data_IF_018008190582
#
_entry.id   IF_018008190582
#
_cell.length_a   1.000
_cell.length_b   1.000
_cell.length_c   1.000
_cell.angle_alpha   90.00
_cell.angle_beta   90.00
_cell.angle_gamma   90.00
#
_symmetry.space_group_name_H-M   'P 1'
#
loop_
_entity.id
_entity.type
_entity.pdbx_description
1 polymer ?
#
# COMPACT_ATOMS: atom_id res chain seq x y z
N UNK A 1 2.33 19.08 -13.36
CA UNK A 1 3.53 17.98 -12.55
C UNK A 1 4.12 19.46 -11.63
N UNK A 2 4.12 20.46 -11.68
CA UNK A 2 4.62 21.35 -10.65
C UNK A 2 3.45 21.67 -9.69
N UNK A 3 2.57 21.70 -9.58
CA UNK A 3 1.20 22.03 -8.65
C UNK A 3 1.24 21.03 -7.87
N UNK A 4 1.38 19.59 -7.66
CA UNK A 4 0.97 18.49 -7.07
C UNK A 4 2.48 18.07 -5.83
N UNK A 5 3.40 18.58 -6.15
CA UNK A 5 4.38 18.17 -5.15
C UNK A 5 3.74 19.12 -3.92
N UNK A 6 3.71 20.44 -4.35
CA UNK A 6 3.64 21.49 -3.19
C UNK A 6 2.37 21.40 -2.51
N UNK A 7 1.35 20.56 -3.45
CA UNK A 7 0.30 20.95 -2.35
C UNK A 7 0.24 19.45 -1.53
N UNK A 8 1.14 18.70 -1.61
CA UNK A 8 1.33 17.15 -1.17
C UNK A 8 2.02 17.18 0.41
N UNK A 9 3.56 18.42 0.14
CA UNK A 9 4.19 18.76 0.96
C UNK A 9 3.39 19.70 2.16
N UNK A 10 1.99 20.13 1.87
CA UNK A 10 2.01 21.20 3.01
C UNK A 10 0.70 20.03 4.11
N UNK A 11 -0.10 18.65 2.79
CA UNK A 11 -0.79 18.23 3.51
C UNK A 11 -0.29 17.31 4.53
N UNK A 12 1.47 16.59 4.54
CA UNK A 12 2.23 15.79 5.33
C UNK A 12 2.72 16.90 6.66
N UNK A 13 3.20 18.33 6.09
CA UNK A 13 3.33 18.92 7.69
C UNK A 13 1.74 19.16 8.05
N UNK A 14 0.42 19.01 7.62
CA UNK A 14 -0.51 19.33 8.47
C UNK A 14 -0.89 18.09 9.23
N UNK A 15 -1.20 16.64 9.07
CA UNK A 15 -1.54 15.65 9.56
C UNK A 15 -0.48 15.23 10.29
N UNK A 16 0.47 15.17 10.61
CA UNK A 16 1.66 15.44 11.49
C UNK A 16 1.08 15.86 12.32
N UNK A 17 1.43 17.23 12.40
CA UNK A 17 0.38 18.29 13.76
C UNK A 17 -0.96 18.17 14.21
N UNK A 18 -1.77 17.26 13.45
CA UNK A 18 -3.11 16.89 13.97
C UNK A 18 -3.41 15.99 14.75
N UNK A 19 -1.89 14.81 14.81
CA UNK A 19 -1.93 14.00 16.07
C UNK A 19 -1.17 14.20 17.53
N UNK A 20 -0.51 15.93 17.15
CA UNK A 20 -0.05 16.26 18.35
C UNK A 20 -0.90 16.74 19.16
N UNK A 21 -1.36 18.28 18.61
CA UNK A 21 -2.04 19.32 19.24
C UNK A 21 -3.43 19.97 18.50
N UNK A 22 -4.58 18.87 18.60
CA UNK A 22 -5.84 19.24 18.09
C UNK A 22 -6.56 20.53 18.25
N UNK A 23 -6.06 21.36 18.54
CA UNK A 23 -6.69 22.67 19.12
C UNK A 23 -6.80 23.74 18.00
N UNK A 24 -5.44 24.30 16.92
CA UNK A 24 -5.47 25.48 16.36
C UNK A 24 -5.44 25.27 14.76
N UNK A 25 -4.64 24.04 14.36
CA UNK A 25 -4.60 23.94 12.84
C UNK A 25 -5.35 23.55 11.61
N UNK A 26 -6.64 23.48 12.42
CA UNK A 26 -7.47 22.93 11.04
C UNK A 26 -8.10 24.27 11.10
N UNK A 27 -8.12 25.46 11.11
CA UNK A 27 -8.66 26.62 10.92
C UNK A 27 -8.49 26.90 8.92
N UNK A 28 -7.17 26.52 8.66
CA UNK A 28 -6.75 26.96 7.36
C UNK A 28 -7.03 25.35 6.33
N UNK A 29 -7.49 24.41 6.74
CA UNK A 29 -7.49 23.71 5.74
C UNK A 29 -8.28 23.75 4.87
N UNK A 30 -8.31 23.77 3.59
CA UNK A 30 -8.77 23.77 2.26
C UNK A 30 -9.89 22.58 3.00
N UNK A 31 -11.51 22.62 2.01
CA UNK A 31 -11.96 21.27 1.68
C UNK A 31 -11.44 20.28 1.05
N UNK A 32 -10.36 20.48 0.42
CA UNK A 32 -9.78 19.33 -0.54
C UNK A 32 -9.15 18.87 0.74
N UNK A 33 -8.22 19.32 0.95
CA UNK A 33 -7.23 19.03 2.27
C UNK A 33 -7.87 18.41 3.17
N UNK A 34 -8.91 18.20 3.53
CA UNK A 34 -10.00 17.45 4.78
C UNK A 34 -10.34 16.39 3.75
N UNK A 35 -10.95 16.64 3.08
CA UNK A 35 -11.16 15.41 2.18
C UNK A 35 -10.49 14.38 1.88
N UNK A 36 -8.62 14.68 1.71
CA UNK A 36 -7.59 13.78 1.36
C UNK A 36 -7.61 13.30 2.67
N UNK A 37 -7.63 14.04 3.60
CA UNK A 37 -7.29 13.22 5.47
C UNK A 37 -8.28 11.86 5.76
N UNK A 38 -9.19 12.36 5.06
CA UNK A 38 -10.58 11.68 5.53
C UNK A 38 -9.89 10.41 4.81
N UNK A 39 -9.97 10.71 3.61
CA UNK A 39 -10.06 9.06 2.61
C UNK A 39 -8.28 8.83 3.50
N UNK A 40 -7.36 9.18 3.41
CA UNK A 40 -6.68 8.54 4.44
C UNK A 40 -6.68 7.51 5.78
N UNK A 41 -7.14 8.26 6.70
CA UNK A 41 -8.09 7.93 7.68
C UNK A 41 -8.90 6.06 7.16
N UNK A 42 -9.78 6.76 6.46
CA UNK A 42 -10.55 5.02 5.67
C UNK A 42 -9.59 4.54 5.52
N UNK A 43 -8.65 4.40 4.26
CA UNK A 43 -7.88 3.65 3.77
C UNK A 43 -6.79 3.20 4.92
N UNK A 44 -6.33 4.13 5.62
CA UNK A 44 -6.09 3.25 7.06
C UNK A 44 -6.15 2.06 7.66
N UNK A 45 -7.73 2.45 8.19
CA UNK A 45 -8.52 1.57 8.67
C UNK A 45 -8.41 0.39 7.67
N UNK A 46 -8.91 0.46 6.98
CA UNK A 46 -9.48 -0.90 5.53
C UNK A 46 -8.26 -1.93 5.26
N UNK A 47 -6.95 -0.85 5.12
CA UNK A 47 -5.67 -2.03 4.92
C UNK A 47 -4.99 -2.26 6.26
N UNK A 48 -5.25 -1.65 7.18
CA UNK A 48 -4.42 -1.85 8.58
C UNK A 48 -3.06 -0.80 8.25
N UNK A 49 -2.52 -0.15 7.40
CA UNK A 49 -1.03 0.74 7.23
C UNK A 49 -2.03 1.74 8.06
N UNK A 50 -0.57 2.46 8.52
CA UNK A 50 -0.81 3.92 9.70
C UNK A 50 -1.03 4.68 8.08
N UNK A 51 -1.52 6.20 8.47
CA UNK A 51 -1.59 6.98 7.70
C UNK A 51 -0.05 7.55 6.84
N UNK A 52 0.66 7.71 7.84
CA UNK A 52 2.15 7.67 7.34
C UNK A 52 2.63 6.94 6.34
N UNK A 53 2.40 5.84 7.09
CA UNK A 53 3.07 4.64 5.77
C UNK A 53 2.19 5.11 4.40
N UNK A 54 0.57 4.83 4.18
CA UNK A 54 -0.07 5.30 3.14
C UNK A 54 0.56 6.60 2.47
N UNK A 55 0.54 7.37 2.97
CA UNK A 55 0.86 8.63 2.20
C UNK A 55 2.37 8.48 1.57
N UNK A 56 3.49 7.97 2.51
CA UNK A 56 4.79 7.91 1.62
C UNK A 56 4.23 7.04 0.47
N UNK A 57 3.70 5.71 0.63
CA UNK A 57 3.67 4.78 -0.22
C UNK A 57 2.85 5.61 -1.44
N UNK A 58 1.62 6.29 -1.36
CA UNK A 58 1.57 6.83 -2.34
C UNK A 58 1.85 7.68 -3.21
N UNK A 59 2.67 8.75 -2.37
CA UNK A 59 3.84 9.48 -2.95
C UNK A 59 4.74 8.12 -4.31
N UNK A 60 5.49 7.72 -3.83
CA UNK A 60 6.01 6.62 -4.11
C UNK A 60 5.42 5.76 -5.37
N UNK A 61 4.23 5.40 -5.31
CA UNK A 61 3.42 4.38 -6.13
C UNK A 61 2.68 5.60 -7.12
N UNK A 62 2.59 7.29 -7.32
CA UNK A 62 2.16 8.12 -8.19
C UNK A 62 3.41 8.32 -8.94
N UNK A 63 5.09 8.16 -8.90
CA UNK A 63 6.08 8.60 -9.15
C UNK A 63 6.32 6.96 -10.26
N UNK A 64 5.84 6.02 -9.77
CA UNK A 64 5.66 5.12 -10.87
C UNK A 64 4.49 4.86 -11.50
N UNK A 65 3.63 5.88 -11.97
CA UNK A 65 2.18 5.50 -12.28
C UNK A 65 1.24 4.53 -12.05
N UNK A 66 1.20 4.40 -10.56
CA UNK A 66 0.13 3.84 -9.94
C UNK A 66 -0.48 4.30 -9.01
N UNK A 67 -1.59 4.59 -9.05
CA UNK A 67 -2.81 5.21 -8.53
C UNK A 67 -2.94 4.84 -6.67
N UNK A 68 -3.37 5.85 -6.12
CA UNK A 68 -3.80 5.79 -4.79
C UNK A 68 -4.83 4.51 -4.65
N UNK A 69 -5.81 5.18 -5.44
CA UNK A 69 -7.00 3.71 -5.44
C UNK A 69 -6.47 2.43 -5.67
N UNK A 70 -5.34 2.22 -6.44
CA UNK A 70 -5.16 0.73 -7.07
C UNK A 70 -4.00 0.43 -5.91
N UNK A 71 -3.23 1.27 -5.84
CA UNK A 71 -2.48 1.06 -4.32
C UNK A 71 -3.53 0.45 -3.02
N UNK A 72 -4.15 1.03 -2.47
CA UNK A 72 -4.66 0.64 -1.56
C UNK A 72 -5.85 -0.33 -1.82
N UNK A 73 -6.53 -0.42 -2.35
CA UNK A 73 -7.24 -1.18 -3.36
C UNK A 73 -7.13 -2.76 -3.22
N UNK A 74 -5.43 -2.66 -3.88
CA UNK A 74 -4.90 -4.12 -3.67
C UNK A 74 -4.22 -4.48 -2.33
N UNK A 75 -3.88 -3.46 -2.00
CA UNK A 75 -3.60 -4.22 0.07
C UNK A 75 -4.82 -4.78 0.34
N UNK A 76 -6.23 -3.97 0.16
CA UNK A 76 -7.28 -4.32 1.30
C UNK A 76 -7.74 -5.61 0.50
N UNK A 77 -7.61 -6.21 -0.61
CA UNK A 77 -8.19 -7.24 -1.62
C UNK A 77 -6.42 -8.39 -0.72
N UNK A 78 -5.69 -8.34 -0.90
CA UNK A 78 -4.39 -8.87 0.17
C UNK A 78 -5.15 -8.95 1.45
N UNK A 79 -5.51 -8.39 2.15
CA UNK A 79 -5.66 -8.49 4.09
C UNK A 79 -7.25 -9.77 3.73
N UNK A 80 -7.96 -9.29 2.61
CA UNK A 80 -8.89 -10.33 2.63
C UNK A 80 -8.31 -11.96 1.65
N UNK A 81 -7.49 -12.21 0.90
CA UNK A 81 -6.82 -13.08 0.79
C UNK A 81 -6.22 -13.50 1.73
N UNK A 82 -5.21 -13.26 2.63
CA UNK A 82 -4.84 -13.65 3.55
C UNK A 82 -5.22 -13.98 4.25
N UNK A 83 -6.50 -13.71 4.85
CA UNK A 83 -7.73 -13.96 5.92
C UNK A 83 -8.42 -15.63 5.11
N UNK A 84 -8.77 -15.11 3.85
CA UNK A 84 -9.11 -16.96 3.45
C UNK A 84 -8.22 -17.71 2.94
N UNK A 85 -6.65 -17.50 3.01
CA UNK A 85 -5.58 -18.56 3.01
C UNK A 85 -5.44 -19.39 4.46
N UNK A 86 -5.29 -18.72 5.37
CA UNK A 86 -5.55 -19.24 7.01
C UNK A 86 -6.68 -19.77 7.24
N UNK A 87 -7.66 -19.43 6.47
CA UNK A 87 -8.94 -20.15 6.55
C UNK A 87 -9.11 -21.30 6.25
N UNK A 88 -8.06 -21.70 5.14
CA UNK A 88 -7.97 -23.59 4.65
C UNK A 88 -8.81 -23.03 3.41
N UNK A 89 -8.84 -21.90 2.87
CA UNK A 89 -9.14 -21.82 0.89
C UNK A 89 -7.96 -22.01 0.17
N UNK A 90 -8.10 -23.54 -0.08
CA UNK A 90 -6.91 -24.10 -1.06
C UNK A 90 -6.41 -23.02 -2.21
N UNK A 91 -7.25 -22.70 -2.80
CA UNK A 91 -6.94 -21.20 -4.16
C UNK A 91 -6.03 -20.36 -3.68
N UNK A 92 -5.99 -19.22 -2.35
CA UNK A 92 -5.29 -18.51 -2.15
C UNK A 92 -3.79 -19.15 -1.17
N UNK A 93 -4.30 -20.59 -0.23
CA UNK A 93 -3.50 -21.29 0.43
C UNK A 93 -2.03 -21.10 -0.57
N UNK A 94 -2.20 -21.92 -1.91
CA UNK A 94 -1.48 -22.06 -3.01
C UNK A 94 -0.45 -20.95 -3.66
N UNK A 95 -1.61 -19.80 -3.73
CA UNK A 95 -0.91 -18.66 -4.34
C UNK A 95 0.12 -18.29 -3.53
N UNK A 96 -0.19 -17.93 -2.59
CA UNK A 96 1.37 -17.57 -1.05
C UNK A 96 2.09 -18.72 -0.93
N UNK A 97 1.85 -20.12 -0.99
CA UNK A 97 2.49 -21.32 -1.11
C UNK A 97 3.61 -20.81 -2.64
N UNK A 98 3.25 -20.77 -3.32
CA UNK A 98 4.15 -20.79 -4.58
C UNK A 98 5.29 -19.40 -4.73
N UNK A 99 4.66 -18.32 -3.82
CA UNK A 99 5.84 -17.10 -3.54
C UNK A 99 6.64 -17.57 -2.58
N UNK A 100 6.51 -18.42 -1.33
CA UNK A 100 7.14 -18.71 -0.70
C UNK A 100 6.86 -18.48 0.53
N UNK A 101 5.20 -17.16 0.56
CA UNK A 101 5.44 -16.01 1.75
C UNK A 101 4.42 -16.98 2.91
N UNK A 102 4.58 -17.37 4.02
CA UNK A 102 3.40 -17.32 4.90
C UNK A 102 2.72 -16.16 5.62
N UNK A 103 1.27 -16.63 5.34
CA UNK A 103 0.44 -15.63 5.89
C UNK A 103 -0.02 -15.59 6.99
N UNK A 104 0.32 -16.49 8.18
CA UNK A 104 0.19 -16.49 9.11
C UNK A 104 1.63 -16.91 9.91
N UNK A 105 1.30 -16.51 11.37
CA UNK A 105 2.70 -17.04 12.46
C UNK A 105 2.81 -17.72 12.93
N UNK A 106 3.54 -18.55 13.57
CA UNK A 106 3.28 -20.07 14.55
C UNK A 106 2.35 -20.11 15.17
N UNK A 107 1.78 -19.22 15.72
CA UNK A 107 0.34 -19.12 16.36
C UNK A 107 -0.77 -19.45 15.83
N UNK A 108 -0.55 -19.29 14.43
CA UNK A 108 -1.88 -19.42 13.54
C UNK A 108 -2.39 -17.58 13.62
N UNK A 109 -2.17 -16.58 14.06
CA UNK A 109 -2.24 -15.51 13.97
C UNK A 109 -1.70 -14.39 12.87
N UNK A 110 -2.48 -14.17 11.25
CA UNK A 110 -2.25 -13.34 10.64
C UNK A 110 -0.73 -12.45 10.87
N UNK A 111 -0.14 -12.39 10.34
CA UNK A 111 1.26 -11.38 10.10
C UNK A 111 0.76 -10.27 9.28
N UNK A 112 1.80 -8.85 9.71
CA UNK A 112 1.51 -7.89 9.65
C UNK A 112 1.20 -7.64 7.88
N UNK A 113 -0.15 -6.95 7.80
CA UNK A 113 -0.78 -6.72 6.10
C UNK A 113 0.63 -6.36 5.58
N UNK A 114 1.18 -5.18 6.29
CA UNK A 114 2.26 -4.14 5.38
C UNK A 114 3.30 -4.94 5.16
N UNK A 115 4.01 -5.72 5.94
CA UNK A 115 5.34 -6.81 5.99
C UNK A 115 5.11 -7.56 4.67
N UNK A 116 3.31 -8.33 4.49
CA UNK A 116 3.29 -9.19 3.58
C UNK A 116 3.18 -8.46 2.11
N UNK A 117 2.45 -8.11 2.36
CA UNK A 117 2.08 -7.28 1.28
C UNK A 117 3.52 -6.46 0.09
N UNK A 118 4.56 -6.02 1.41
CA UNK A 118 5.39 -6.00 0.26
C UNK A 118 6.84 -6.87 -0.17
N UNK A 119 6.19 -8.22 0.69
CA UNK A 119 7.72 -9.63 0.75
C UNK A 119 6.44 -10.25 -0.67
N UNK A 120 4.95 -10.34 -1.29
CA UNK A 120 4.40 -10.84 -2.12
C UNK A 120 4.88 -9.80 -3.67
N UNK A 121 4.45 -8.50 -3.39
CA UNK A 121 5.75 -7.72 -4.34
C UNK A 121 6.70 -8.35 -5.19
N UNK A 122 7.61 -8.51 -3.72
CA UNK A 122 9.28 -8.81 -4.15
C UNK A 122 9.01 -10.49 -4.84
N UNK A 123 8.34 -11.10 -4.40
CA UNK A 123 8.17 -12.09 -4.56
C UNK A 123 7.63 -12.80 -5.81
N UNK A 124 6.39 -11.59 -6.39
CA UNK A 124 6.02 -11.53 -8.20
C UNK A 124 7.23 -11.02 -8.60
N UNK A 125 8.24 -9.94 -8.71
CA UNK A 125 8.97 -9.49 -9.25
C UNK A 125 10.09 -10.77 -9.59
N UNK A 126 10.11 -11.34 -8.84
CA UNK A 126 10.72 -12.23 -9.08
C UNK A 126 10.79 -13.37 -10.22
N UNK A 127 9.22 -13.50 -10.58
CA UNK A 127 8.37 -14.37 -11.40
C UNK A 127 8.78 -13.88 -13.26
N UNK A 128 10.02 -15.10 -13.94
CA UNK A 128 9.94 -15.05 -15.07
C UNK A 128 9.25 -14.70 -15.86
N UNK A 129 8.03 -15.54 -15.46
CA UNK A 129 7.18 -15.60 -16.81
C UNK A 129 5.79 -14.34 -16.55
N UNK A 130 5.62 -13.99 -17.30
CA UNK A 130 4.68 -12.50 -16.99
C UNK A 130 3.33 -13.33 -16.93
N UNK A 131 3.27 -14.07 -17.51
CA UNK A 131 1.60 -14.75 -17.35
C UNK A 131 1.80 -15.50 -16.08
N UNK A 132 2.30 -16.24 -15.58
CA UNK A 132 2.14 -16.85 -14.23
C UNK A 132 2.05 -15.82 -13.13
N UNK A 133 2.94 -14.66 -12.94
CA UNK A 133 3.25 -13.71 -12.78
C UNK A 133 2.07 -12.41 -12.45
N UNK A 134 0.96 -12.87 -13.21
CA UNK A 134 0.04 -11.87 -13.81
C UNK A 134 -1.01 -12.62 -13.12
N UNK A 135 -1.10 -13.86 -13.41
CA UNK A 135 -2.27 -15.01 -12.91
C UNK A 135 -2.60 -15.04 -11.08
N UNK A 136 -0.89 -14.98 -10.64
CA UNK A 136 -0.70 -15.06 -9.20
C UNK A 136 -1.14 -13.86 -8.14
N UNK A 137 -0.60 -12.16 -9.07
CA UNK A 137 -1.16 -11.10 -8.67
C UNK A 137 -2.61 -10.79 -8.85
N UNK A 138 -3.03 -11.60 -9.45
CA UNK A 138 -5.02 -11.41 -9.95
C UNK A 138 -5.34 -12.06 -8.84
N UNK A 139 -5.01 -13.21 -8.45
CA UNK A 139 -5.28 -14.22 -7.49
C UNK A 139 -5.51 -13.36 -5.87
N UNK A 140 -4.12 -12.90 -5.74
CA UNK A 140 -4.12 -12.22 -4.57
C UNK A 140 -4.58 -10.83 -4.66
N UNK A 141 -4.48 -9.96 -4.99
CA UNK A 141 -4.83 -8.38 -5.58
C UNK A 141 -6.13 -7.69 -6.20
N UNK A 142 -6.42 -9.24 -7.11
CA UNK A 142 -7.82 -8.95 -7.71
C UNK A 142 -7.67 -8.57 -9.46
N UNK A 143 -8.67 -7.84 -9.80
CA UNK A 143 -8.80 -7.37 -11.09
C UNK A 143 -7.54 -6.38 -11.47
N UNK A 144 -7.37 -5.28 -10.17
CA UNK A 144 -6.52 -4.11 -10.20
C UNK A 144 -4.99 -4.63 -10.21
N UNK A 145 -5.08 -6.03 -10.19
CA UNK A 145 -3.37 -6.67 -9.83
C UNK A 145 -2.41 -6.12 -11.43
N UNK A 146 -3.04 -5.64 -12.87
CA UNK A 146 -1.83 -5.77 -14.27
C UNK A 146 -2.06 -3.69 -13.77
N UNK A 147 -2.36 -3.50 -12.88
CA UNK A 147 -1.76 -1.95 -13.10
C UNK A 147 -0.89 -1.74 -11.86
N UNK A 148 -0.58 -3.00 -11.30
CA UNK A 148 0.97 -2.72 -10.16
C UNK A 148 1.96 -2.61 -10.64
N UNK A 149 1.94 -3.50 -11.95
CA UNK A 149 3.38 -4.42 -12.76
C UNK A 149 4.28 -2.80 -12.90
N UNK A 150 4.14 -1.95 -12.54
CA UNK A 150 5.23 -0.87 -12.40
C UNK A 150 5.50 -0.49 -10.95
N UNK A 151 4.64 -1.11 -9.86
CA UNK A 151 5.04 -1.52 -8.79
C UNK A 151 6.16 -2.29 -8.38
N UNK A 152 5.76 -3.70 -8.98
CA UNK A 152 6.57 -5.10 -9.03
C UNK A 152 7.38 -5.16 -9.38
N UNK A 153 8.27 -4.19 -10.71
CA UNK A 153 9.32 -3.90 -11.35
C UNK A 153 10.00 -3.03 -10.35
N UNK A 154 9.45 -2.42 -9.09
CA UNK A 154 10.59 -1.40 -8.46
C UNK A 154 11.05 -2.35 -7.66
N UNK A 155 10.30 -3.25 -7.06
CA UNK A 155 9.84 -3.64 -5.73
C UNK A 155 10.13 -2.97 -4.71
N UNK A 156 9.69 -3.80 -3.32
CA UNK A 156 9.97 -3.01 -2.26
C UNK A 156 11.32 -2.68 -1.71
N UNK A 157 12.23 -2.35 -2.40
CA UNK A 157 13.46 -1.96 -2.23
C UNK A 157 14.04 -0.53 -2.73
N UNK A 158 13.12 -0.71 -4.14
CA UNK A 158 12.64 0.93 -5.10
C UNK A 158 11.80 1.61 -4.35
N UNK A 159 10.77 1.07 -3.63
CA UNK A 159 9.61 2.03 -3.29
C UNK A 159 10.23 2.48 -2.01
N UNK A 160 11.20 1.54 -1.08
CA UNK A 160 11.39 2.09 -0.09
C UNK A 160 12.26 3.43 -0.37
N UNK A 161 13.25 3.56 -1.18
CA UNK A 161 14.12 4.45 -1.68
C UNK A 161 13.47 6.02 -2.27
N UNK A 162 12.14 5.61 -2.79
CA UNK A 162 10.97 6.72 -3.32
C UNK A 162 10.37 7.46 -2.06
N UNK A 163 10.24 6.58 -0.70
CA UNK A 163 9.62 7.00 0.07
C UNK A 163 10.33 7.50 0.99
N UNK A 164 11.66 7.07 1.42
CA UNK A 164 12.62 7.93 2.19
C UNK A 164 13.02 9.15 1.20
N UNK A 165 12.85 9.23 0.20
CA UNK A 165 12.89 10.78 -0.61
C UNK A 165 11.21 11.72 0.11
N UNK A 166 10.30 11.21 -0.48
CA UNK A 166 9.21 11.57 -0.16
C UNK A 166 9.56 12.58 1.61
N UNK A 167 9.51 11.75 2.31
CA UNK A 167 9.71 11.60 3.55
C UNK A 167 11.16 12.77 3.87
N UNK A 168 12.32 13.32 3.20
CA UNK A 168 13.11 14.12 3.72
C UNK A 168 13.08 15.52 2.46
N UNK A 169 11.78 15.18 1.78
CA UNK A 169 10.92 16.68 1.11
C UNK A 169 10.03 17.09 2.03
N UNK A 170 8.99 16.91 2.98
CA UNK A 170 8.38 16.90 3.26
C UNK A 170 8.13 17.74 4.57
#
# INVERSE_FOLDING_TARGET
VKGVGAAMGVAFAAIGTAAIGAGKALVDMTVEAAAYADEMLTQSTVTGMSVESLQAYSYAADLVDVSMETLTGSMSKQVKSMSNARDGSAKFADAYAKLGISVADSNGQLRDSETVYWETIDALGKISNETERDALAMQIFGKSAQELNPLIAQGSAGIAALTDEAKRMG
#
